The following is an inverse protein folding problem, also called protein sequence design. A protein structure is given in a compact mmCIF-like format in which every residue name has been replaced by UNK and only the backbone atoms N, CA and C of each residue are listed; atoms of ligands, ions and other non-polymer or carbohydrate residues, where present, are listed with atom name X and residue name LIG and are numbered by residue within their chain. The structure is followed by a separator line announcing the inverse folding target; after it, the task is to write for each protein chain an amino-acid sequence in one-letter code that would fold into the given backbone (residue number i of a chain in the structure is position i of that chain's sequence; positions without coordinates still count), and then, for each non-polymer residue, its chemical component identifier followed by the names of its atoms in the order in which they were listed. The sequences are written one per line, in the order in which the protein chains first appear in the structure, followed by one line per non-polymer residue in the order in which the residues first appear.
data_IF_811145550851
#
_entry.id   IF_811145550851
#
_cell.length_a   1.000
_cell.length_b   1.000
_cell.length_c   1.000
_cell.angle_alpha   90.00
_cell.angle_beta   90.00
_cell.angle_gamma   90.00
#
_symmetry.space_group_name_H-M   'P 1'
#
loop_
_entity.id
_entity.type
_entity.pdbx_description
1 polymer ?
#
# COMPACT_ATOMS: atom_id res chain seq x y z
N UNK A 1 -10.13 3.78 -32.64
CA UNK A 1 -9.37 2.97 -31.90
C UNK A 1 -9.07 4.44 -31.07
N UNK A 2 -8.78 3.93 -29.65
CA UNK A 2 -8.67 4.47 -28.47
C UNK A 2 -7.30 4.39 -27.26
N UNK A 3 -6.82 4.86 -27.06
CA UNK A 3 -5.88 4.08 -25.93
C UNK A 3 -5.37 5.60 -24.54
N UNK A 4 -5.58 4.91 -23.47
CA UNK A 4 -5.94 5.78 -21.95
C UNK A 4 -4.41 5.49 -21.65
N UNK A 5 -4.41 6.75 -20.75
CA UNK A 5 -2.51 7.38 -20.62
C UNK A 5 -2.79 8.07 -19.37
N UNK A 6 -2.01 7.86 -18.48
CA UNK A 6 -1.63 8.39 -17.35
C UNK A 6 -1.01 9.94 -17.73
N UNK A 7 -1.35 10.79 -16.71
CA UNK A 7 -1.35 12.37 -17.24
C UNK A 7 0.42 12.44 -17.30
N UNK A 8 1.21 11.83 -16.45
CA UNK A 8 2.79 11.39 -16.14
C UNK A 8 3.36 11.02 -17.30
N UNK A 9 2.79 9.82 -17.49
CA UNK A 9 2.72 8.81 -19.24
C UNK A 9 3.31 10.30 -20.30
N UNK A 10 2.49 10.77 -20.31
CA UNK A 10 2.02 11.13 -21.73
C UNK A 10 2.72 12.96 -21.55
N UNK A 11 2.82 13.57 -20.67
CA UNK A 11 3.44 14.58 -20.38
C UNK A 11 4.62 14.55 -20.25
N UNK A 12 5.39 13.14 -20.01
CA UNK A 12 7.25 13.29 -20.03
C UNK A 12 7.28 12.87 -21.73
N UNK A 13 6.59 12.47 -22.61
CA UNK A 13 6.85 11.91 -24.03
C UNK A 13 7.44 13.09 -24.72
N UNK A 14 6.85 14.55 -24.95
CA UNK A 14 8.07 15.27 -25.52
C UNK A 14 9.09 15.65 -25.25
N UNK A 15 9.37 15.47 -23.80
CA UNK A 15 10.78 16.15 -23.03
C UNK A 15 11.56 14.90 -23.72
N UNK A 16 11.15 13.51 -23.45
CA UNK A 16 11.87 12.07 -24.13
C UNK A 16 12.36 12.56 -25.63
N UNK A 17 11.48 12.68 -26.22
CA UNK A 17 11.85 13.10 -27.50
C UNK A 17 12.17 14.28 -28.21
N UNK A 18 12.71 15.34 -27.10
CA UNK A 18 13.49 16.75 -27.88
C UNK A 18 14.96 15.99 -26.91
N UNK A 19 15.05 15.35 -25.77
CA UNK A 19 16.41 15.21 -25.21
C UNK A 19 16.84 13.76 -25.62
N UNK A 20 15.99 12.18 -26.25
CA UNK A 20 16.55 11.71 -26.83
C UNK A 20 15.86 10.25 -25.85
N UNK A 21 15.22 9.23 -26.09
CA UNK A 21 15.55 8.07 -25.21
C UNK A 21 16.12 7.56 -24.45
N UNK A 22 17.78 7.22 -25.25
CA UNK A 22 18.58 7.22 -24.89
C UNK A 22 19.19 7.87 -23.11
N UNK A 23 18.61 8.76 -23.25
CA UNK A 23 18.98 10.20 -21.96
C UNK A 23 18.18 9.56 -20.75
N UNK A 24 17.03 9.45 -20.91
CA UNK A 24 15.66 9.11 -20.54
C UNK A 24 16.00 7.58 -20.00
N UNK A 25 16.58 6.63 -20.47
CA UNK A 25 16.81 5.21 -20.42
C UNK A 25 18.18 4.73 -19.69
N UNK A 26 18.43 6.04 -19.60
CA UNK A 26 20.11 6.02 -18.74
C UNK A 26 19.67 5.80 -17.08
N UNK A 27 18.24 6.83 -16.99
CA UNK A 27 17.85 6.97 -15.57
C UNK A 27 17.35 5.63 -15.08
N UNK A 28 17.83 4.85 -13.84
CA UNK A 28 17.16 4.01 -13.44
C UNK A 28 17.65 2.36 -13.86
N UNK A 29 17.27 1.91 -13.34
CA UNK A 29 17.74 0.01 -13.85
C UNK A 29 17.32 -0.08 -15.27
N UNK A 30 17.82 -1.52 -15.68
CA UNK A 30 17.26 -1.95 -16.56
C UNK A 30 15.69 -2.46 -16.68
N UNK A 31 14.40 -1.83 -17.66
CA UNK A 31 13.19 -2.78 -17.52
C UNK A 31 12.35 -1.68 -16.25
N UNK A 32 13.29 -0.89 -15.72
CA UNK A 32 12.77 0.54 -14.89
C UNK A 32 13.27 1.82 -14.69
N UNK A 33 12.90 1.97 -15.95
CA UNK A 33 14.04 3.94 -16.62
C UNK A 33 13.38 4.72 -16.53
N UNK A 34 14.43 5.77 -16.25
CA UNK A 34 13.34 7.36 -16.18
C UNK A 34 13.02 7.88 -14.71
N UNK A 35 12.25 8.65 -14.35
CA UNK A 35 12.16 9.48 -13.39
C UNK A 35 10.92 9.16 -13.26
N UNK A 36 10.39 9.23 -12.00
CA UNK A 36 8.81 9.19 -11.15
C UNK A 36 8.47 10.38 -10.43
N UNK A 37 7.28 11.04 -10.60
CA UNK A 37 7.05 11.53 -8.92
C UNK A 37 6.44 10.67 -8.49
N UNK A 38 7.11 10.85 -6.84
CA UNK A 38 6.82 10.52 -5.71
C UNK A 38 6.03 11.20 -4.65
N UNK A 39 4.67 10.88 -4.33
CA UNK A 39 4.19 11.13 -3.16
C UNK A 39 4.13 10.92 -2.29
N UNK A 40 5.13 11.50 -1.06
CA UNK A 40 4.92 11.64 0.12
C UNK A 40 4.22 11.68 0.64
N UNK A 41 3.48 10.61 2.07
CA UNK A 41 2.42 11.71 2.54
C UNK A 41 2.42 10.34 4.00
N UNK A 42 1.28 10.72 4.51
CA UNK A 42 1.42 10.13 5.99
C UNK A 42 2.53 10.98 7.26
N UNK A 43 2.71 9.91 7.83
CA UNK A 43 3.56 10.12 9.11
C UNK A 43 4.86 10.97 8.71
N UNK A 44 5.73 11.44 8.16
CA UNK A 44 6.44 11.79 7.99
C UNK A 44 6.26 13.28 8.33
N UNK A 45 8.06 14.07 8.69
CA UNK A 45 8.24 15.45 8.85
C UNK A 45 7.73 16.50 8.15
N UNK A 46 7.42 16.48 6.89
CA UNK A 46 7.88 17.34 5.77
C UNK A 46 6.87 16.93 4.41
N UNK A 47 5.41 16.33 4.53
CA UNK A 47 4.81 15.65 3.26
C UNK A 47 5.31 16.52 2.05
N UNK A 48 5.79 15.75 0.93
CA UNK A 48 5.91 16.64 -0.37
C UNK A 48 5.75 16.01 -1.96
N UNK A 49 5.50 16.01 -3.24
CA UNK A 49 5.64 15.81 -4.07
C UNK A 49 7.16 16.08 -4.61
N UNK A 50 7.98 14.69 -5.00
CA UNK A 50 8.94 15.30 -5.33
C UNK A 50 9.54 14.01 -6.77
N UNK A 51 9.83 15.10 -7.96
CA UNK A 51 10.26 14.12 -9.29
C UNK A 51 11.74 13.46 -9.07
N UNK A 52 12.13 12.40 -8.69
CA UNK A 52 13.23 11.37 -8.46
C UNK A 52 13.26 10.27 -9.51
N UNK A 53 14.63 9.85 -9.74
CA UNK A 53 15.16 8.99 -10.61
C UNK A 53 14.49 7.40 -10.00
N UNK A 54 13.81 6.56 -10.73
CA UNK A 54 13.35 5.11 -10.26
C UNK A 54 14.67 4.18 -9.87
N UNK A 55 14.14 3.60 -8.88
CA UNK A 55 15.30 2.70 -8.37
C UNK A 55 15.92 3.39 -6.73
N UNK A 56 15.41 4.59 -6.56
CA UNK A 56 16.14 5.37 -5.61
C UNK A 56 15.78 3.96 -4.15
N UNK A 57 16.51 4.10 -3.48
CA UNK A 57 16.26 3.34 -2.47
C UNK A 57 14.86 4.00 -1.47
N UNK A 58 14.20 3.37 -0.35
CA UNK A 58 12.99 3.69 -0.62
C UNK A 58 13.44 4.90 1.22
N UNK A 59 14.34 4.15 1.63
CA UNK A 59 14.60 5.30 2.91
C UNK A 59 15.74 6.86 2.02
N UNK A 60 16.21 6.41 1.70
CA UNK A 60 17.02 7.68 0.90
C UNK A 60 15.92 8.80 0.61
N UNK A 61 14.93 8.10 -0.25
CA UNK A 61 13.93 8.82 -0.99
C UNK A 61 13.11 9.61 0.58
N UNK A 62 13.02 9.03 1.53
CA UNK A 62 12.02 9.67 2.42
C UNK A 62 12.90 10.23 3.42
N UNK A 63 14.53 10.14 3.83
CA UNK A 63 15.13 10.88 4.61
C UNK A 63 14.99 12.36 4.06
N UNK A 64 15.99 12.47 2.59
CA UNK A 64 16.26 13.24 1.82
C UNK A 64 15.08 14.44 1.61
N UNK A 65 13.84 13.96 1.43
CA UNK A 65 12.95 14.75 0.43
C UNK A 65 11.91 15.05 1.57
N UNK A 66 11.29 13.94 2.45
CA UNK A 66 10.00 14.21 3.36
C UNK A 66 10.51 14.62 4.85
N UNK A 67 11.87 14.84 4.87
CA UNK A 67 12.72 15.11 6.11
C UNK A 67 12.74 13.75 7.36
N UNK A 68 12.61 12.61 6.86
CA UNK A 68 12.59 11.29 7.77
C UNK A 68 11.04 11.15 8.38
N UNK A 69 10.74 10.03 8.84
CA UNK A 69 9.90 9.54 9.92
C UNK A 69 9.20 10.47 10.87
N UNK A 70 8.39 10.43 10.85
CA UNK A 70 8.43 11.47 12.61
C UNK A 70 8.33 10.91 14.12
N UNK A 71 9.67 11.26 14.16
CA UNK A 71 10.20 10.87 15.43
C UNK A 71 11.09 9.90 15.12
N UNK A 72 11.85 9.74 13.70
CA UNK A 72 12.82 8.78 13.69
C UNK A 72 12.59 7.73 12.85
N UNK A 73 13.47 7.45 12.24
CA UNK A 73 13.26 5.70 11.12
C UNK A 73 13.07 4.71 11.85
N UNK A 74 13.64 4.94 13.25
CA UNK A 74 12.89 3.71 14.27
C UNK A 74 11.57 4.00 14.98
N UNK A 75 11.02 5.20 14.44
CA UNK A 75 9.79 5.01 14.90
C UNK A 75 9.06 4.74 13.79
N UNK A 76 9.29 4.33 12.35
CA UNK A 76 8.78 3.48 11.25
C UNK A 76 7.77 2.25 11.86
N UNK A 77 6.85 1.98 11.52
CA UNK A 77 5.86 0.75 11.57
C UNK A 77 5.59 0.36 10.20
N UNK A 78 5.28 0.64 9.21
CA UNK A 78 5.16 0.29 7.58
C UNK A 78 4.56 1.79 6.87
N UNK A 79 5.13 1.16 5.90
CA UNK A 79 4.75 1.89 4.39
C UNK A 79 3.87 0.99 3.40
N UNK A 80 2.30 1.97 2.69
CA UNK A 80 2.69 1.31 1.24
C UNK A 80 3.15 2.40 0.36
N UNK A 81 3.87 1.54 -0.45
CA UNK A 81 4.87 2.04 -1.17
C UNK A 81 4.29 2.86 -2.72
N UNK A 82 3.00 2.60 -3.20
CA UNK A 82 2.88 2.60 -4.38
C UNK A 82 0.90 2.99 -4.05
N UNK A 83 0.81 3.97 -3.79
CA UNK A 83 -1.05 3.87 -3.49
C UNK A 83 -1.42 3.25 -2.70
N UNK A 84 -2.87 3.48 -2.41
CA UNK A 84 -3.39 2.21 -1.39
C UNK A 84 -4.14 1.15 -2.35
N UNK A 85 -3.82 0.71 -3.47
CA UNK A 85 -4.20 -0.54 -4.25
C UNK A 85 -2.82 -1.32 -3.66
N UNK A 86 -2.06 -1.21 -3.35
CA UNK A 86 -0.42 -2.08 -3.06
C UNK A 86 -0.41 -2.68 -1.63
N UNK A 87 0.03 -3.79 -1.58
CA UNK A 87 0.05 -4.35 -0.33
C UNK A 87 1.12 -3.62 0.67
N UNK A 88 0.99 -3.29 2.19
CA UNK A 88 2.09 -2.80 2.38
C UNK A 88 3.29 -3.57 2.75
N UNK A 89 4.63 -2.50 3.58
CA UNK A 89 6.02 -3.00 3.55
C UNK A 89 5.80 -2.83 4.85
N UNK A 90 6.35 -3.83 6.35
CA UNK A 90 7.12 -3.71 7.47
C UNK A 90 8.68 -2.87 7.21
N UNK A 91 8.57 -2.33 8.54
CA UNK A 91 9.59 -1.61 8.43
C UNK A 91 11.52 -2.66 7.70
N UNK A 92 11.45 -3.93 8.11
CA UNK A 92 12.86 -4.53 7.98
C UNK A 92 12.87 -4.31 6.89
N UNK A 93 11.68 -4.57 5.87
CA UNK A 93 11.83 -4.53 3.84
C UNK A 93 11.71 -2.82 3.79
N UNK A 94 11.38 -2.13 4.12
CA UNK A 94 11.90 -0.75 3.85
C UNK A 94 13.10 -0.43 3.79
N UNK A 95 13.92 -1.07 4.83
CA UNK A 95 15.39 -0.73 5.29
C UNK A 95 16.07 -0.92 3.95
N UNK A 96 16.14 -1.53 3.29
CA UNK A 96 16.31 -2.16 1.95
C UNK A 96 16.02 -2.21 0.42
N UNK A 97 14.85 -1.71 0.45
CA UNK A 97 14.04 -2.17 -0.53
C UNK A 97 14.00 -0.71 -1.80
N UNK A 98 13.82 -1.00 -3.04
CA UNK A 98 14.33 0.09 -4.03
C UNK A 98 13.07 0.54 -4.58
N UNK A 99 12.56 1.85 -4.67
CA UNK A 99 10.98 2.39 -5.51
C UNK A 99 11.28 2.02 -6.92
N UNK A 100 11.29 0.76 -7.48
CA UNK A 100 11.05 0.29 -8.80
C UNK A 100 9.87 -0.31 -8.94
N UNK A 101 9.57 -0.87 -10.57
CA UNK A 101 8.91 -1.65 -10.16
C UNK A 101 9.05 -3.19 -10.28
N UNK A 102 10.40 -3.51 -10.29
CA UNK A 102 10.70 -4.91 -10.20
C UNK A 102 10.94 -5.42 -8.95
N UNK A 103 11.78 -4.37 -7.91
CA UNK A 103 12.18 -4.33 -6.82
C UNK A 103 10.97 -4.43 -5.47
N UNK A 104 9.91 -3.54 -5.67
CA UNK A 104 8.66 -3.94 -5.02
C UNK A 104 8.05 -5.52 -5.21
N UNK A 105 7.70 -5.52 -6.40
CA UNK A 105 7.29 -7.23 -6.88
C UNK A 105 8.16 -7.89 -5.77
N UNK A 106 9.22 -8.05 -6.25
CA UNK A 106 9.72 -8.66 -5.55
C UNK A 106 9.74 -9.32 -4.11
N UNK A 107 9.44 -8.13 -3.46
CA UNK A 107 8.52 -8.09 -2.10
C UNK A 107 7.27 -8.54 -1.86
N UNK A 108 6.68 -8.96 -2.90
CA UNK A 108 5.09 -8.80 -3.07
C UNK A 108 4.22 -7.58 -2.81
N UNK A 109 4.79 -6.29 -2.95
CA UNK A 109 4.16 -5.07 -3.24
C UNK A 109 4.51 -5.31 -4.62
N UNK A 110 4.14 -3.33 -4.85
CA UNK A 110 4.12 -2.83 -6.21
C UNK A 110 4.44 -0.87 -5.93
N UNK A 111 4.99 -0.71 -7.26
CA UNK A 111 5.00 0.46 -7.40
C UNK A 111 4.07 1.50 -7.65
N UNK A 112 2.87 1.11 -8.08
CA UNK A 112 1.54 1.56 -8.36
C UNK A 112 1.69 2.65 -8.69
N UNK A 113 1.17 3.84 -8.08
CA UNK A 113 1.31 5.44 -8.58
C UNK A 113 2.59 6.24 -7.98
N UNK A 114 3.62 5.37 -7.24
CA UNK A 114 4.63 6.33 -6.38
C UNK A 114 3.59 6.75 -5.22
N UNK A 115 2.67 6.59 -4.57
CA UNK A 115 2.10 7.35 -3.81
C UNK A 115 2.15 6.42 -2.31
N UNK A 116 3.43 6.68 -1.84
CA UNK A 116 4.13 6.44 -0.85
C UNK A 116 3.15 6.67 0.78
N UNK A 117 2.74 6.28 1.35
CA UNK A 117 2.26 6.76 2.60
C UNK A 117 3.01 5.60 3.80
N UNK A 118 3.49 6.73 4.51
CA UNK A 118 4.29 6.11 5.72
C UNK A 118 3.57 6.59 7.11
N UNK A 119 3.51 5.15 7.90
CA UNK A 119 3.11 4.86 8.93
C UNK A 119 4.14 4.75 10.08
N UNK A 120 4.07 5.52 11.03
CA UNK A 120 4.53 5.36 12.52
C UNK A 120 4.01 4.75 13.27
N UNK A 121 4.77 3.94 14.68
CA UNK A 121 4.30 3.49 15.84
C UNK A 121 2.98 3.63 16.30
N UNK A 122 2.63 4.58 16.27
CA UNK A 122 1.62 5.19 17.24
C UNK A 122 0.48 5.14 16.20
N UNK A 123 0.53 4.72 14.80
CA UNK A 123 -0.65 3.56 14.13
C UNK A 123 -1.52 2.53 14.17
N UNK A 124 -3.06 2.72 14.37
CA UNK A 124 -3.30 1.35 13.97
C UNK A 124 -3.42 0.95 12.50
N UNK A 125 -2.64 0.27 12.81
CA UNK A 125 -2.38 -0.19 10.73
C UNK A 125 -3.64 -1.13 10.70
N UNK A 126 -4.40 -1.65 11.47
CA UNK A 126 -5.26 -2.88 11.24
C UNK A 126 -6.74 -1.85 10.90
N UNK A 127 -6.85 -0.84 11.55
CA UNK A 127 -7.70 0.26 11.45
C UNK A 127 -7.39 0.97 10.08
N UNK A 128 -6.34 1.45 9.74
CA UNK A 128 -5.70 2.48 8.60
C UNK A 128 -6.11 1.31 7.57
N UNK A 129 -5.80 0.18 7.47
CA UNK A 129 -6.10 -0.71 6.56
C UNK A 129 -7.87 -1.08 5.75
N UNK A 130 -8.59 -1.27 7.02
CA UNK A 130 -9.59 -0.94 7.64
C UNK A 130 -10.45 0.16 7.15
N UNK A 131 -9.75 1.41 6.49
CA UNK A 131 -10.79 2.53 6.05
C UNK A 131 -10.27 2.50 4.78
N UNK A 132 -9.29 2.22 4.24
CA UNK A 132 -8.52 1.79 2.55
C UNK A 132 -10.02 0.48 2.49
N UNK A 133 -10.10 -0.25 3.05
CA UNK A 133 -11.62 -1.71 2.96
C UNK A 133 -12.86 -0.92 2.32
N UNK A 134 -13.10 0.48 3.62
CA UNK A 134 -14.30 1.44 3.39
C UNK A 134 -13.65 1.70 1.75
N UNK A 135 -12.73 2.27 1.45
CA UNK A 135 -12.64 3.37 0.88
C UNK A 135 -12.98 2.34 -0.43
N UNK A 136 -12.64 1.35 -0.71
CA UNK A 136 -12.43 0.61 -2.18
C UNK A 136 -13.81 -0.03 -2.06
N UNK A 137 -14.77 -0.37 -0.83
CA UNK A 137 -16.12 -0.36 -1.13
C UNK A 137 -17.07 0.48 -1.38
N UNK A 138 -17.01 1.53 -1.23
CA UNK A 138 -17.36 3.30 -2.00
C UNK A 138 -17.12 3.28 -2.87
N UNK A 139 -15.78 2.99 -3.44
CA UNK A 139 -15.64 3.50 -4.92
C UNK A 139 -15.77 1.88 -5.90
N UNK A 140 -16.43 1.30 -5.31
CA UNK A 140 -16.64 0.04 -5.94
C UNK A 140 -17.91 0.18 -6.82
N UNK A 141 -17.60 0.47 -8.31
CA UNK A 141 -18.80 0.74 -9.48
C UNK A 141 -20.26 -0.37 -9.33
N UNK A 142 -19.50 -1.86 -8.73
CA UNK A 142 -20.82 -2.75 -8.69
C UNK A 142 -20.87 -3.57 -9.66
N UNK A 143 -20.31 -3.34 -10.23
CA UNK A 143 -20.23 -4.30 -11.43
C UNK A 143 -20.22 -5.34 -11.83
N UNK A 144 -19.16 -6.19 -11.31
CA UNK A 144 -19.24 -7.37 -11.23
C UNK A 144 -18.89 -8.16 -9.68
N UNK A 145 -19.68 -9.67 -9.68
CA UNK A 145 -20.16 -9.75 -8.26
C UNK A 145 -19.14 -9.97 -7.31
N UNK A 146 -18.38 -10.75 -8.00
CA UNK A 146 -16.68 -10.88 -6.82
C UNK A 146 -16.48 -9.06 -5.75
N UNK A 147 -16.02 -8.52 -6.84
CA UNK A 147 -16.07 -7.55 -6.23
C UNK A 147 -17.07 -6.22 -6.00
N UNK A 148 -17.97 -6.53 -6.25
CA UNK A 148 -19.24 -5.63 -5.55
C UNK A 148 -19.71 -6.09 -4.21
N UNK A 149 -19.93 -7.44 -4.55
CA UNK A 149 -20.10 -8.02 -2.82
C UNK A 149 -18.54 -8.66 -2.09
N UNK A 150 -17.52 -8.98 -2.49
CA UNK A 150 -16.54 -9.45 -1.95
C UNK A 150 -15.96 -7.82 -1.47
N UNK A 151 -16.16 -6.87 -1.89
CA UNK A 151 -15.48 -5.60 -1.24
C UNK A 151 -16.29 -5.44 -0.07
N UNK A 152 -17.52 -5.33 -0.01
CA UNK A 152 -18.56 -4.85 1.39
C UNK A 152 -17.96 -6.24 2.43
N UNK A 153 -18.09 -7.38 1.61
CA UNK A 153 -18.12 -8.49 3.10
C UNK A 153 -16.50 -8.17 3.65
N UNK A 154 -15.38 -8.12 2.42
CA UNK A 154 -13.98 -7.64 3.36
C UNK A 154 -14.08 -6.84 4.43
N UNK A 155 -14.92 -5.48 3.98
CA UNK A 155 -14.99 -4.42 4.70
C UNK A 155 -15.55 -4.62 6.15
N UNK A 156 -16.53 -5.46 5.99
CA UNK A 156 -17.04 -5.65 7.80
C UNK A 156 -16.54 -6.70 8.02
N UNK A 157 -15.64 -7.35 7.82
CA UNK A 157 -14.28 -8.38 8.49
C UNK A 157 -13.71 -7.86 9.21
N UNK A 158 -13.11 -6.77 8.22
CA UNK A 158 -12.08 -5.76 8.80
C UNK A 158 -12.60 -5.05 9.84
N UNK A 159 -13.80 -4.53 9.82
CA UNK A 159 -14.27 -3.74 10.71
C UNK A 159 -14.30 -4.31 12.34
N UNK A 160 -14.57 -5.64 12.09
CA UNK A 160 -15.04 -6.37 13.23
C UNK A 160 -13.21 -6.58 13.65
N UNK A 161 -12.25 -7.10 13.05
CA UNK A 161 -11.23 -7.21 13.09
C UNK A 161 -10.32 -5.96 13.99
N UNK A 162 -10.66 -4.96 13.46
CA UNK A 162 -11.05 -3.54 14.27
C UNK A 162 -11.23 -3.36 15.67
N UNK A 163 -12.37 -4.02 16.24
CA UNK A 163 -13.05 -4.40 16.99
C UNK A 163 -12.78 -5.42 17.94
N UNK A 164 -11.98 -6.37 17.41
CA UNK A 164 -11.35 -7.37 17.99
C UNK A 164 -12.63 -8.76 18.30
N UNK A 165 -13.75 -8.32 17.49
CA UNK A 165 -14.73 -9.12 17.45
C UNK A 165 -15.04 -10.08 16.61
N UNK A 166 -13.95 -10.78 16.16
CA UNK A 166 -13.53 -11.71 15.64
C UNK A 166 -12.71 -13.31 15.91
N UNK A 167 -13.47 -14.02 15.33
CA UNK A 167 -12.31 -15.36 15.36
C UNK A 167 -10.76 -15.56 14.62
N UNK A 168 -10.18 -16.01 15.15
CA UNK A 168 -9.15 -16.00 14.51
C UNK A 168 -8.91 -16.69 13.17
N UNK A 169 -9.87 -17.96 13.38
CA UNK A 169 -10.13 -18.60 12.09
C UNK A 169 -10.87 -17.68 10.64
N UNK A 170 -11.35 -16.64 11.10
CA UNK A 170 -11.74 -15.45 10.25
C UNK A 170 -10.60 -14.87 9.47
N UNK A 171 -9.36 -14.99 10.02
CA UNK A 171 -8.53 -14.07 9.40
C UNK A 171 -7.96 -15.08 7.88
N UNK A 172 -8.23 -16.30 7.93
CA UNK A 172 -7.59 -17.53 6.91
C UNK A 172 -8.74 -17.55 5.80
N UNK A 173 -10.29 -17.27 6.79
CA UNK A 173 -11.62 -17.26 5.56
C UNK A 173 -11.35 -15.76 4.53
N UNK A 174 -10.94 -14.55 5.77
CA UNK A 174 -10.48 -13.25 4.59
C UNK A 174 -9.91 -13.23 3.63
N UNK A 175 -8.46 -13.66 3.90
CA UNK A 175 -7.22 -14.06 3.10
C UNK A 175 -7.84 -15.01 1.88
N UNK A 176 -8.88 -16.17 2.31
CA UNK A 176 -10.03 -16.78 1.18
C UNK A 176 -10.36 -16.12 0.15
N UNK A 177 -10.99 -15.20 0.71
CA UNK A 177 -12.22 -14.11 0.12
C UNK A 177 -11.27 -12.94 -0.78
N UNK A 178 -10.34 -12.71 -0.03
CA UNK A 178 -9.06 -11.39 -1.36
C UNK A 178 -8.56 -12.56 -2.01
N UNK A 179 -8.55 -13.63 -2.16
CA UNK A 179 -8.14 -15.04 -3.62
C UNK A 179 -9.63 -15.12 -4.37
N UNK A 180 -10.26 -14.86 -3.45
CA UNK A 180 -11.64 -15.00 -4.85
C UNK A 180 -12.23 -14.08 -5.26
N UNK A 181 -11.55 -12.99 -5.00
CA UNK A 181 -12.02 -11.56 -5.22
C UNK A 181 -10.76 -11.07 -6.30
N UNK A 182 -9.11 -11.26 -5.90
CA UNK A 182 -8.71 -11.03 -7.17
C UNK A 182 -8.75 -12.08 -8.23
N UNK A 183 -7.69 -11.09 -9.51
CA UNK A 183 -8.06 -12.23 -10.88
C UNK A 183 -9.30 -12.71 -10.98
N UNK A 184 -10.85 -12.47 -10.39
CA UNK A 184 -12.15 -12.68 -10.91
C UNK A 184 -13.01 -11.72 -10.90
N UNK A 185 -12.52 -10.12 -11.35
CA UNK A 185 -12.95 -9.01 -11.35
C UNK A 185 -12.90 -8.43 -13.00
N UNK A 186 -13.60 -7.50 -13.22
CA UNK A 186 -13.65 -7.01 -14.84
C UNK A 186 -12.08 -6.47 -14.42
N UNK A 187 -11.92 -5.10 -13.87
CA UNK A 187 -11.07 -4.30 -13.58
C UNK A 187 -10.32 -4.76 -12.18
N UNK A 188 -9.34 -4.25 -12.40
CA UNK A 188 -7.98 -4.05 -11.42
C UNK A 188 -8.58 -3.85 -10.02
N UNK A 189 -9.92 -3.33 -9.77
CA UNK A 189 -9.93 -2.57 -8.23
C UNK A 189 -10.30 -3.57 -7.46
N UNK A 190 -10.80 -4.86 -8.25
CA UNK A 190 -10.86 -5.97 -7.21
C UNK A 190 -9.80 -6.10 -6.58
N UNK A 191 -8.51 -6.20 -7.23
CA UNK A 191 -7.03 -6.80 -6.51
C UNK A 191 -6.58 -5.51 -5.55
N UNK A 192 -6.93 -4.08 -6.68
CA UNK A 192 -6.72 -3.05 -5.58
C UNK A 192 -7.42 -3.10 -3.94
N UNK A 193 -8.47 -3.66 -4.02
CA UNK A 193 -9.16 -4.13 -2.60
C UNK A 193 -8.94 -4.83 -1.70
N UNK A 194 -8.05 -6.31 -2.65
CA UNK A 194 -7.80 -7.34 -2.05
C UNK A 194 -6.41 -6.78 -1.43
N UNK A 195 -5.39 -6.56 -2.14
CA UNK A 195 -3.92 -6.48 -1.92
C UNK A 195 -3.68 -5.91 -0.60
N UNK A 196 -4.40 -4.87 0.37
CA UNK A 196 -4.21 -4.03 1.47
C UNK A 196 -4.12 -4.98 2.30
N UNK A 197 -5.23 -6.05 2.40
CA UNK A 197 -5.56 -6.67 3.70
C UNK A 197 -5.09 -7.75 3.60
N UNK A 198 -4.60 -8.75 2.10
CA UNK A 198 -3.44 -10.01 2.15
C UNK A 198 -1.92 -9.01 2.52
N UNK A 199 -1.79 -7.63 2.03
CA UNK A 199 -0.66 -7.12 2.87
C UNK A 199 -0.50 -7.15 4.64
N UNK A 200 -1.50 -6.73 4.70
CA UNK A 200 -1.67 -6.57 6.10
C UNK A 200 -1.45 -7.59 7.18
N UNK A 201 -2.50 -8.70 6.66
CA UNK A 201 -2.35 -10.33 7.56
C UNK A 201 -0.90 -10.72 7.22
N UNK A 202 -0.30 -10.62 5.78
CA UNK A 202 0.95 -11.04 5.64
C UNK A 202 2.17 -10.85 6.67
N UNK A 203 1.88 -9.32 7.07
CA UNK A 203 2.88 -8.70 8.00
C UNK A 203 2.49 -8.50 9.20
N UNK A 204 1.64 -8.31 9.67
CA UNK A 204 0.63 -7.98 11.16
C UNK A 204 -0.28 -9.14 11.51
N UNK A 205 -0.17 -10.37 11.20
CA UNK A 205 -1.32 -11.22 11.61
C UNK A 205 -0.94 -11.21 13.31
N UNK A 206 0.47 -11.24 13.58
CA UNK A 206 0.45 -11.23 15.68
C UNK A 206 -0.75 -10.28 16.11
N UNK A 207 -0.35 -9.20 15.51
CA UNK A 207 -1.28 -8.27 15.86
C UNK A 207 -2.97 -7.93 15.79
N UNK A 208 -3.26 -8.28 14.90
CA UNK A 208 -5.10 -8.76 14.53
C UNK A 208 -5.14 -10.17 15.67
N UNK A 209 -4.22 -10.87 15.47
CA UNK A 209 -4.45 -12.30 16.97
C UNK A 209 -4.42 -12.21 18.43
N UNK A 210 -3.21 -10.66 18.60
CA UNK A 210 -3.29 -10.84 20.18
C UNK A 210 -4.48 -9.33 20.12
N UNK A 211 -4.93 -8.54 19.35
CA UNK A 211 -6.08 -7.66 19.44
C UNK A 211 -7.24 -8.60 19.78
N UNK A 212 -7.87 -9.50 19.42
CA UNK A 212 -8.89 -10.65 19.24
C UNK A 212 -8.56 -11.17 20.66
N UNK A 213 -7.34 -11.80 21.25
CA UNK A 213 -6.97 -12.79 22.58
C UNK A 213 -7.39 -11.66 23.74
N UNK A 214 -6.89 -9.81 23.37
CA UNK A 214 -7.20 -8.65 23.80
C UNK A 214 -8.63 -8.63 24.23
N UNK A 215 -9.68 -9.01 23.67
CA UNK A 215 -10.97 -8.61 23.59
C UNK A 215 -11.57 -9.71 24.40
N UNK A 216 -10.83 -10.91 23.73
CA UNK A 216 -11.66 -12.11 24.53
C UNK A 216 -11.34 -12.33 26.35
N UNK A 217 -10.15 -11.82 26.57
CA UNK A 217 -9.47 -12.03 27.78
C UNK A 217 -9.67 -10.60 28.90
N UNK A 218 -10.58 -9.46 28.03
CA UNK A 218 -11.37 -8.75 28.82
C UNK A 218 -9.74 -7.83 29.23
N UNK A 219 -8.92 -7.66 29.07
CA UNK A 219 -7.37 -7.08 28.95
C UNK A 219 -6.72 -6.30 27.95
N UNK A 220 -7.90 -5.29 28.08
CA UNK A 220 -7.60 -3.69 27.01
C UNK A 220 -6.00 -3.93 27.28
N UNK A 221 -5.23 -4.21 25.95
CA UNK A 221 -3.90 -4.23 25.37
C UNK A 221 -4.02 -2.31 25.11
N UNK A 222 -2.51 -1.40 25.16
CA UNK A 222 -2.21 -0.43 25.53
C UNK A 222 -2.42 0.26 24.26
N UNK A 223 -2.93 -0.10 22.64
CA UNK A 223 -3.21 0.41 21.62
C UNK A 223 -4.62 0.51 21.25
N UNK A 224 -5.57 -0.15 22.23
CA UNK A 224 -7.08 -0.44 21.66
C UNK A 224 -7.95 1.07 22.24
N UNK A 225 -7.13 2.11 22.39
CA UNK A 225 -7.85 3.39 22.32
C UNK A 225 -7.44 4.60 21.45
N UNK A 226 -8.47 5.00 20.99
CA UNK A 226 -8.96 6.16 20.21
C UNK A 226 -8.38 5.49 18.58
#
# INVERSE_FOLDING_TARGET
PTTVNNVETIAVVPTILRRGGAWFSALGRPKNSGTKIFCISGHVNKPCNVEEELGIPLRELIDTYAGGVRGGWDNLLAIIPGGSSVPLLPKSICDTVLMDFDSLRDVKSGLGTAGVIVMDKSTDVIRAIERLAQFYKHESCGQCTPCREGTGWMMRVMDRLVRGDAEVEEIDMLLSVTKQVEGHTICALGDAAAWPIQGLVRAFRDEIEDRIKAKKTGRMGAMAAE
#
